data_IF_473835086407
#
_entry.id   IF_473835086407
#
_cell.length_a   1.000
_cell.length_b   1.000
_cell.length_c   1.000
_cell.angle_alpha   90.00
_cell.angle_beta   90.00
_cell.angle_gamma   90.00
#
_symmetry.space_group_name_H-M   'P 1'
#
loop_
_entity.id
_entity.type
_entity.pdbx_description
1 polymer ?
#
# COMPACT_ATOMS: atom_id res chain seq x y z
N UNK A 1 14.04 -20.53 24.31
CA UNK A 1 14.67 -20.02 23.56
C UNK A 1 14.49 -20.93 21.96
N UNK A 2 14.47 -21.82 21.52
CA UNK A 2 14.32 -22.49 20.76
C UNK A 2 12.85 -22.76 20.15
N UNK A 3 11.90 -22.05 21.19
CA UNK A 3 10.40 -22.08 20.63
C UNK A 3 10.29 -20.74 20.50
N UNK A 4 11.12 -19.39 20.78
CA UNK A 4 11.21 -18.24 20.53
C UNK A 4 11.42 -17.89 19.05
N UNK A 5 12.80 -18.67 18.80
CA UNK A 5 13.47 -18.48 17.50
C UNK A 5 12.47 -19.20 16.01
N UNK A 6 11.51 -20.70 16.89
CA UNK A 6 10.44 -21.25 15.71
C UNK A 6 9.41 -20.24 15.55
N UNK A 7 9.16 -19.61 16.50
CA UNK A 7 7.50 -18.50 16.52
C UNK A 7 8.30 -17.58 14.90
N UNK A 8 9.70 -16.89 15.86
CA UNK A 8 10.01 -16.11 14.67
C UNK A 8 10.11 -16.19 13.02
N UNK A 9 10.90 -17.38 12.68
CA UNK A 9 10.80 -18.15 12.28
C UNK A 9 9.41 -18.17 10.82
N UNK A 10 8.37 -18.67 12.03
CA UNK A 10 7.16 -19.22 11.16
C UNK A 10 6.85 -17.11 10.86
N UNK A 11 6.74 -16.51 11.05
CA UNK A 11 6.67 -15.03 10.87
C UNK A 11 7.12 -14.66 10.09
N UNK A 12 8.56 -15.00 10.26
CA UNK A 12 9.18 -14.75 8.36
C UNK A 12 8.62 -15.05 7.23
N UNK A 13 8.84 -16.54 7.83
CA UNK A 13 8.49 -17.59 6.33
C UNK A 13 6.60 -17.07 6.11
N UNK A 14 5.44 -16.75 6.98
CA UNK A 14 4.46 -16.44 6.32
C UNK A 14 4.17 -14.95 5.85
N UNK A 15 5.39 -13.72 6.25
CA UNK A 15 5.55 -12.51 5.73
C UNK A 15 5.83 -12.95 4.17
N UNK A 16 6.82 -13.76 4.22
CA UNK A 16 7.62 -14.31 2.94
C UNK A 16 6.76 -14.66 1.96
N UNK A 17 5.30 -15.82 2.39
CA UNK A 17 4.23 -16.05 1.56
C UNK A 17 3.68 -15.13 1.08
N UNK A 18 3.17 -14.66 2.48
CA UNK A 18 2.25 -12.94 1.95
C UNK A 18 2.47 -12.13 1.26
N UNK A 19 3.83 -11.69 1.01
CA UNK A 19 4.21 -10.62 0.13
C UNK A 19 5.46 -10.80 -0.95
N UNK A 20 6.00 -12.42 -1.05
CA UNK A 20 6.89 -12.63 -1.82
C UNK A 20 8.42 -12.32 -1.61
N UNK A 21 8.50 -11.28 -0.79
CA UNK A 21 9.98 -10.43 -0.34
C UNK A 21 9.89 -10.34 0.98
N UNK A 22 11.43 -10.37 1.50
CA UNK A 22 11.65 -10.10 2.68
C UNK A 22 12.76 -8.81 2.66
N UNK A 23 12.35 -7.89 2.92
CA UNK A 23 13.76 -6.94 3.21
C UNK A 23 14.16 -6.69 4.33
N UNK A 24 15.43 -6.45 4.54
CA UNK A 24 16.04 -6.23 5.91
C UNK A 24 15.37 -5.34 7.04
N UNK A 25 14.89 -4.52 6.40
CA UNK A 25 14.07 -3.32 7.49
C UNK A 25 12.76 -4.40 8.00
N UNK A 26 12.23 -5.15 7.34
CA UNK A 26 11.36 -6.22 7.34
C UNK A 26 11.62 -7.74 8.44
N UNK A 27 13.09 -7.68 8.21
CA UNK A 27 13.19 -8.91 8.98
C UNK A 27 13.89 -7.86 10.25
N UNK A 28 14.77 -7.05 10.59
CA UNK A 28 14.72 -6.23 11.75
C UNK A 28 13.18 -5.85 12.68
N UNK A 29 12.54 -5.43 11.61
CA UNK A 29 11.04 -5.53 12.62
C UNK A 29 10.43 -7.07 13.15
N UNK A 30 10.52 -7.75 12.37
CA UNK A 30 9.55 -9.07 12.92
C UNK A 30 10.78 -9.97 13.93
N UNK A 31 11.47 -9.84 13.85
CA UNK A 31 12.96 -10.21 14.86
C UNK A 31 12.64 -9.34 16.39
N UNK A 32 12.52 -7.93 16.35
CA UNK A 32 13.01 -7.03 17.13
C UNK A 32 11.16 -6.71 17.49
N UNK A 33 9.97 -6.92 16.80
CA UNK A 33 8.89 -6.29 17.85
C UNK A 33 8.36 -7.79 18.19
N UNK A 34 7.69 -7.55 19.14
CA UNK A 34 6.85 -8.82 19.65
C UNK A 34 5.83 -9.36 19.20
N UNK A 35 5.49 -10.87 18.85
CA UNK A 35 4.17 -11.23 17.87
C UNK A 35 3.30 -10.41 17.72
N UNK A 36 2.24 -10.32 18.54
CA UNK A 36 1.32 -9.46 18.80
C UNK A 36 1.02 -7.76 18.02
N UNK A 37 2.10 -7.09 18.33
CA UNK A 37 2.48 -6.00 17.33
C UNK A 37 2.69 -5.78 16.27
N UNK A 38 3.76 -6.95 15.75
CA UNK A 38 3.67 -6.91 13.93
C UNK A 38 2.39 -7.08 13.00
N UNK A 39 1.05 -7.71 13.62
CA UNK A 39 0.25 -8.22 12.69
C UNK A 39 -0.72 -6.55 12.97
N UNK A 40 -0.29 -6.05 13.62
CA UNK A 40 -1.30 -4.66 13.73
C UNK A 40 -0.75 -3.53 12.57
N UNK A 41 0.19 -3.66 12.93
CA UNK A 41 1.19 -2.83 12.08
C UNK A 41 1.33 -2.74 10.67
N UNK A 42 1.23 -4.01 10.03
CA UNK A 42 1.06 -4.34 9.06
C UNK A 42 -0.59 -4.08 7.81
N UNK A 43 -1.57 -4.20 8.76
CA UNK A 43 -2.55 -3.66 8.10
C UNK A 43 -2.96 -2.48 7.09
N UNK A 44 -1.57 -1.50 8.12
CA UNK A 44 -1.87 -0.03 7.12
C UNK A 44 -0.85 0.09 5.91
N UNK A 45 -0.05 -1.31 5.64
CA UNK A 45 0.87 -1.32 4.99
C UNK A 45 0.07 -1.64 3.68
N UNK A 46 0.31 -0.34 2.46
CA UNK A 46 -0.40 -0.70 1.08
C UNK A 46 0.58 -1.39 0.26
N UNK A 47 2.04 -1.22 0.14
CA UNK A 47 3.31 -1.30 -0.80
C UNK A 47 4.42 -1.38 -0.53
N UNK A 48 5.25 -2.36 -0.10
CA UNK A 48 7.07 -1.97 0.00
C UNK A 48 7.20 -2.00 -1.26
N UNK A 49 7.91 -0.12 -1.27
CA UNK A 49 8.11 0.43 -2.37
C UNK A 49 9.72 -0.51 -3.10
N UNK A 50 10.35 0.50 -3.89
CA UNK A 50 11.92 0.68 -3.52
C UNK A 50 12.60 0.63 -2.58
N UNK A 51 13.51 -0.23 -2.66
CA UNK A 51 14.60 0.47 -1.59
C UNK A 51 13.50 -0.11 -0.13
N UNK A 52 12.47 -0.77 0.50
CA UNK A 52 12.07 -0.76 1.47
C UNK A 52 11.02 -0.08 2.20
N UNK A 53 11.02 0.95 1.03
CA UNK A 53 10.01 2.34 1.93
C UNK A 53 8.95 1.62 1.84
N UNK A 54 8.31 1.76 3.04
CA UNK A 54 6.89 1.23 3.29
C UNK A 54 5.63 2.30 2.71
N UNK A 55 5.00 2.15 1.92
CA UNK A 55 3.81 2.92 1.63
C UNK A 55 2.85 2.96 2.23
N UNK A 56 1.83 3.97 3.15
CA UNK A 56 1.04 3.21 4.34
C UNK A 56 0.12 4.45 4.27
N UNK A 57 -1.27 4.07 4.33
CA UNK A 57 -2.73 5.56 4.50
C UNK A 57 -2.40 5.85 6.20
N UNK A 58 -1.77 7.35 5.73
CA UNK A 58 -1.77 7.71 7.20
C UNK A 58 -2.96 8.64 7.71
N UNK A 59 -3.55 9.29 6.66
CA UNK A 59 -5.14 10.21 6.62
C UNK A 59 -5.94 9.37 6.84
N UNK A 60 -7.42 9.61 7.35
CA UNK A 60 -8.71 8.63 7.30
C UNK A 60 -9.28 8.89 6.19
N UNK A 61 -8.61 10.09 5.03
CA UNK A 61 -9.48 9.78 3.40
C UNK A 61 -8.63 8.87 2.89
N UNK A 62 -7.20 8.71 3.34
CA UNK A 62 -6.12 7.76 2.58
C UNK A 62 -6.86 6.09 2.95
N UNK A 63 -7.00 6.21 4.23
CA UNK A 63 -7.88 4.27 4.70
C UNK A 63 -9.38 4.50 3.95
N UNK A 64 -9.92 5.74 3.94
CA UNK A 64 -11.06 5.16 3.11
C UNK A 64 -11.09 4.89 1.56
N UNK A 65 -10.51 5.76 0.77
CA UNK A 65 -9.49 5.45 0.13
C UNK A 65 -9.66 3.83 -0.04
N UNK A 66 -8.44 3.32 0.39
CA UNK A 66 -8.06 1.99 0.30
C UNK A 66 -9.45 0.63 0.71
N UNK A 67 -10.17 0.90 1.54
CA UNK A 67 -11.64 0.31 2.08
C UNK A 67 -12.24 0.20 0.51
N UNK A 68 -12.29 1.57 -0.05
CA UNK A 68 -13.45 1.44 -1.19
C UNK A 68 -12.86 0.21 -2.28
N UNK A 69 -11.63 0.41 -2.25
CA UNK A 69 -11.13 0.05 -3.48
C UNK A 69 -11.20 -1.49 -3.26
N UNK A 70 -11.45 -1.64 -2.06
CA UNK A 70 -11.22 -3.58 -2.21
C UNK A 70 -12.77 -4.21 -2.80
N UNK A 71 -14.10 -3.14 -2.52
CA UNK A 71 -15.39 -3.19 -2.40
C UNK A 71 -16.03 -2.77 -3.46
N UNK A 72 -15.76 -1.90 -4.23
CA UNK A 72 -16.25 -0.73 -5.13
C UNK A 72 -15.39 -0.94 -6.77
N UNK A 73 -16.05 -1.42 -7.45
CA UNK A 73 -15.80 -1.43 -9.13
C UNK A 73 -14.84 0.32 -9.51
N UNK A 74 -15.50 1.33 -8.92
CA UNK A 74 -15.08 2.88 -9.55
C UNK A 74 -15.11 3.66 -8.55
N UNK A 75 -13.88 4.03 -7.75
CA UNK A 75 -13.39 5.48 -6.54
C UNK A 75 -13.26 6.39 -7.28
N UNK A 76 -13.64 7.52 -7.08
CA UNK A 76 -13.57 9.15 -7.18
C UNK A 76 -12.83 9.35 -5.54
N UNK A 77 -11.48 9.64 -5.84
CA UNK A 77 -10.91 10.39 -4.90
C UNK A 77 -10.73 11.52 -4.91
N UNK A 78 -11.47 12.79 -3.92
CA UNK A 78 -11.46 14.06 -4.25
C UNK A 78 -10.73 14.63 -2.92
N UNK A 79 -10.43 15.90 -2.63
CA UNK A 79 -9.53 16.77 -2.10
C UNK A 79 -8.50 17.47 -2.48
N UNK A 80 -7.75 18.35 -1.36
CA UNK A 80 -6.99 19.61 -1.86
C UNK A 80 -5.38 18.82 -2.41
N UNK A 81 -5.04 19.59 -2.84
CA UNK A 81 -3.89 19.04 -3.59
C UNK A 81 -2.97 18.79 -2.68
N UNK A 82 -1.49 17.84 -2.88
CA UNK A 82 -0.88 17.52 -2.37
C UNK A 82 -1.22 16.75 -0.69
N UNK A 83 -2.85 16.05 -0.95
CA UNK A 83 -2.98 15.28 -0.18
C UNK A 83 -2.63 13.80 -0.22
N UNK A 84 -2.26 13.27 -0.98
CA UNK A 84 -1.65 11.61 -1.14
C UNK A 84 -2.83 10.99 -2.12
N UNK A 85 -3.59 11.62 -2.48
CA UNK A 85 -4.84 10.73 -3.28
C UNK A 85 -4.28 9.54 -4.55
N UNK A 86 -3.36 10.77 -4.97
CA UNK A 86 -2.78 10.26 -6.55
C UNK A 86 -1.81 8.94 -6.23
N UNK A 87 -0.97 9.09 -5.24
CA UNK A 87 0.03 8.49 -4.85
C UNK A 87 -0.35 6.78 -3.96
N UNK A 88 -1.67 7.01 -2.97
CA UNK A 88 -2.18 5.84 -2.92
C UNK A 88 -2.67 5.35 -3.52
N UNK A 89 -3.63 5.75 -4.77
CA UNK A 89 -4.13 4.82 -5.58
C UNK A 89 -3.05 4.19 -6.30
N UNK A 90 -1.76 5.04 -6.86
CA UNK A 90 -0.92 4.39 -7.34
C UNK A 90 -0.36 3.00 -6.71
N UNK A 91 -0.39 3.49 -5.48
CA UNK A 91 0.47 1.97 -4.37
C UNK A 91 -0.54 0.97 -4.16
N UNK A 92 -1.91 1.17 -4.39
CA UNK A 92 -3.13 0.08 -4.70
C UNK A 92 -2.60 -0.86 -5.88
N UNK A 93 -2.64 0.20 -6.53
CA UNK A 93 -2.68 -0.57 -8.20
C UNK A 93 -1.07 -1.24 -8.56
N UNK A 94 -0.06 -0.59 -7.83
CA UNK A 94 1.34 -1.41 -7.51
C UNK A 94 1.25 -2.92 -6.97
N UNK A 95 0.22 -2.25 -5.65
CA UNK A 95 0.08 -3.99 -5.13
C UNK A 95 -0.80 -5.08 -5.50
N UNK A 96 -1.65 -4.63 -6.13
CA UNK A 96 -2.44 -5.25 -6.74
C UNK A 96 -1.57 -5.95 -8.15
N UNK A 97 -0.96 -5.36 -9.02
CA UNK A 97 0.19 -6.07 -9.90
C UNK A 97 0.97 -7.09 -9.45
N UNK A 98 1.96 -6.39 -8.16
CA UNK A 98 2.75 -7.23 -7.67
C UNK A 98 2.10 -8.88 -6.83
N UNK A 99 1.08 -8.75 -6.23
CA UNK A 99 0.09 -9.84 -6.00
C UNK A 99 -0.57 -10.63 -7.26
N UNK A 100 -0.09 -10.54 -8.14
CA UNK A 100 -0.55 -10.66 -9.56
C UNK A 100 -2.29 -10.67 -9.62
N UNK A 101 -2.99 -9.86 -9.21
CA UNK A 101 -4.47 -9.86 -9.02
C UNK A 101 -4.65 -9.47 -10.50
N UNK A 102 -4.11 -8.17 -10.95
CA UNK A 102 -3.96 -7.84 -12.32
C UNK A 102 -2.52 -8.26 -13.52
N UNK A 103 -3.50 -7.83 -14.64
CA UNK A 103 -1.78 -8.53 -15.68
C UNK A 103 -0.97 -6.80 -15.92
N UNK A 104 -1.93 -5.80 -15.67
CA UNK A 104 -1.28 -4.57 -16.68
C UNK A 104 -1.83 -3.35 -15.93
N UNK A 105 -1.22 -2.27 -15.05
CA UNK A 105 -1.66 -0.75 -15.31
C UNK A 105 -2.09 -0.07 -16.05
N UNK A 106 -2.97 0.73 -16.84
CA UNK A 106 -3.60 1.61 -17.70
C UNK A 106 -3.38 2.88 -16.59
N UNK A 107 -2.55 3.99 -17.08
CA UNK A 107 -2.60 5.13 -16.71
C UNK A 107 -3.05 5.94 -17.80
N UNK A 108 -4.31 6.79 -17.84
CA UNK A 108 -4.59 7.40 -18.41
C UNK A 108 -4.64 8.92 -17.99
N UNK A 109 -4.08 10.06 -18.78
CA UNK A 109 -4.22 11.49 -18.24
C UNK A 109 -5.66 11.57 -19.24
N UNK A 110 -6.54 12.17 -18.48
CA UNK A 110 -7.92 13.14 -18.94
C UNK A 110 -7.44 14.00 -19.91
N UNK A 111 -7.84 13.45 -21.09
CA UNK A 111 -7.86 15.03 -22.44
C UNK A 111 -8.64 15.99 -21.48
N UNK A 112 -8.09 16.73 -20.90
CA UNK A 112 -8.69 18.45 -20.38
C UNK A 112 -8.13 19.55 -21.06
N UNK A 113 -8.57 20.07 -22.23
CA UNK A 113 -8.35 21.75 -22.31
C UNK A 113 -8.65 21.85 -21.12
N UNK A 114 -7.81 23.25 -20.28
CA UNK A 114 -8.27 23.80 -19.12
C UNK A 114 -8.54 25.28 -20.07
N UNK A 115 -9.78 25.56 -20.04
CA UNK A 115 -10.28 26.53 -20.74
C UNK A 115 -10.56 27.72 -19.01
N UNK A 116 -10.02 28.74 -18.92
CA UNK A 116 -9.94 29.22 -17.42
C UNK A 116 -10.82 29.07 -16.14
N UNK A 117 -10.26 28.89 -15.28
CA UNK A 117 -10.82 28.57 -14.15
C UNK A 117 -11.15 27.39 -13.33
N UNK A 118 -10.58 26.31 -13.82
CA UNK A 118 -10.50 24.81 -12.51
C UNK A 118 -9.52 24.09 -12.82
N UNK A 119 -8.91 24.32 -11.26
CA UNK A 119 -7.80 23.90 -10.87
C UNK A 119 -7.71 22.50 -11.24
N UNK A 120 -6.15 22.05 -11.42
CA UNK A 120 -5.73 20.75 -12.03
C UNK A 120 -5.92 19.58 -10.95
N UNK A 121 -6.72 18.18 -11.80
CA UNK A 121 -7.03 17.55 -11.07
C UNK A 121 -6.02 16.22 -11.49
N UNK A 122 -5.18 16.00 -10.43
CA UNK A 122 -3.92 14.62 -10.44
C UNK A 122 -4.98 13.39 -10.82
N UNK A 123 -5.42 12.81 -11.29
CA UNK A 123 -6.13 12.39 -11.91
C UNK A 123 -5.63 11.01 -11.97
N UNK A 124 -4.53 9.82 -11.40
CA UNK A 124 -4.12 8.79 -11.89
C UNK A 124 -5.88 7.42 -11.85
#
# INVERSE_FOLDING_TARGET
MIEQFETKLQVLIQHFHKYNRLTESNIDRLIMEDHNVVLELDEDVIVHGTHGKLVKARTSNQRKLVDLSYDKDMVFAIGPAGTGKTYTAVALAVRALKNKEVKRIILTRPAVEAGENLGFYQVI
#
